data_IF_451022751102
#
_entry.id   IF_451022751102
#
_cell.length_a   1.000
_cell.length_b   1.000
_cell.length_c   1.000
_cell.angle_alpha   90.00
_cell.angle_beta   90.00
_cell.angle_gamma   90.00
#
_symmetry.space_group_name_H-M   'P 1'
#
loop_
_entity.id
_entity.type
_entity.pdbx_description
1 polymer ?
#
# COMPACT_ATOMS: atom_id res chain seq x y z
N UNK A 1 -15.76 -61.64 -16.48
CA UNK A 1 -14.97 -60.39 -16.98
C UNK A 1 -15.36 -59.55 -16.08
N UNK A 2 -14.71 -58.89 -15.22
CA UNK A 2 -15.26 -57.84 -14.66
C UNK A 2 -14.27 -56.97 -14.41
N UNK A 3 -14.56 -55.36 -15.33
CA UNK A 3 -14.05 -54.34 -15.44
C UNK A 3 -13.27 -53.99 -14.35
N UNK A 4 -12.35 -53.46 -14.03
CA UNK A 4 -11.09 -52.70 -13.26
C UNK A 4 -12.14 -51.50 -13.16
N UNK A 5 -12.76 -51.20 -11.85
CA UNK A 5 -13.02 -49.36 -11.76
C UNK A 5 -11.65 -48.76 -10.97
N UNK A 6 -11.52 -47.87 -12.62
CA UNK A 6 -10.94 -46.80 -12.19
C UNK A 6 -11.31 -45.54 -10.81
N UNK A 7 -10.71 -45.72 -10.01
CA UNK A 7 -10.36 -44.86 -8.86
C UNK A 7 -9.72 -43.49 -9.15
N UNK A 8 -10.22 -42.33 -9.78
CA UNK A 8 -9.73 -41.17 -9.97
C UNK A 8 -9.23 -40.59 -8.39
N UNK A 9 -7.30 -41.31 -8.78
CA UNK A 9 -6.92 -40.17 -7.30
C UNK A 9 -7.10 -38.85 -7.62
N UNK A 10 -7.94 -38.17 -6.92
CA UNK A 10 -7.99 -36.36 -6.62
C UNK A 10 -7.15 -36.62 -6.27
N UNK A 11 -5.86 -35.60 -6.81
CA UNK A 11 -4.65 -34.49 -6.90
C UNK A 11 -5.02 -33.33 -6.16
N UNK A 12 -5.17 -33.47 -4.80
CA UNK A 12 -5.47 -32.34 -4.03
C UNK A 12 -3.87 -31.75 -4.20
N UNK A 13 -3.80 -31.18 -5.05
CA UNK A 13 -2.89 -29.87 -5.39
C UNK A 13 -3.55 -29.08 -4.25
N UNK A 14 -2.83 -28.83 -3.30
CA UNK A 14 -3.31 -28.26 -2.07
C UNK A 14 -3.57 -26.64 -2.56
N UNK A 15 -4.72 -26.34 -2.15
CA UNK A 15 -5.28 -24.91 -2.78
C UNK A 15 -4.02 -24.23 -2.42
N UNK A 16 -3.18 -23.04 -2.90
CA UNK A 16 -2.60 -22.11 -2.03
C UNK A 16 -3.26 -21.92 -1.18
N UNK A 17 -2.58 -21.66 0.29
CA UNK A 17 -3.56 -20.84 1.13
C UNK A 17 -3.36 -19.49 1.06
N UNK A 18 -4.66 -18.98 0.83
CA UNK A 18 -4.91 -17.98 0.68
C UNK A 18 -3.84 -16.60 1.39
N UNK A 19 -3.47 -15.85 0.72
CA UNK A 19 -1.91 -15.09 1.75
C UNK A 19 -3.10 -14.07 2.39
N UNK A 20 -3.35 -14.48 4.03
CA UNK A 20 -4.26 -13.67 4.54
C UNK A 20 -3.38 -13.81 6.66
N UNK A 21 -4.21 -12.75 7.44
CA UNK A 21 -3.41 -12.84 8.47
C UNK A 21 -3.11 -13.74 9.17
N UNK A 22 -4.19 -15.09 9.25
CA UNK A 22 -4.09 -16.24 9.59
C UNK A 22 -2.55 -16.76 8.96
N UNK A 23 -2.42 -17.18 8.00
CA UNK A 23 -1.43 -18.07 7.10
C UNK A 23 -0.10 -16.90 7.64
N UNK A 24 -0.38 -15.70 7.78
CA UNK A 24 1.08 -14.55 7.72
C UNK A 24 1.61 -14.81 9.57
N UNK A 25 0.32 -15.00 10.05
CA UNK A 25 0.84 -15.30 12.06
C UNK A 25 1.51 -16.58 12.12
N UNK A 26 0.68 -18.08 11.47
CA UNK A 26 1.35 -19.56 11.10
C UNK A 26 3.15 -19.34 11.14
N UNK A 27 3.07 -18.59 9.73
CA UNK A 27 4.25 -18.66 8.83
C UNK A 27 5.47 -17.87 10.51
N UNK A 28 4.88 -16.53 10.53
CA UNK A 28 6.21 -15.90 11.88
C UNK A 28 6.36 -17.32 12.49
N UNK A 29 5.26 -17.67 13.57
CA UNK A 29 5.72 -18.50 14.78
C UNK A 29 6.34 -19.34 14.31
N UNK A 30 6.64 -20.07 13.23
CA UNK A 30 7.39 -21.39 12.03
C UNK A 30 8.44 -20.69 12.06
N UNK A 31 9.04 -19.32 11.40
CA UNK A 31 9.93 -18.86 11.30
C UNK A 31 11.07 -18.66 12.73
N UNK A 32 9.96 -17.98 13.88
CA UNK A 32 10.79 -17.71 14.84
C UNK A 32 10.87 -18.67 15.53
N UNK A 33 10.36 -19.91 15.31
CA UNK A 33 10.66 -21.08 16.04
C UNK A 33 9.76 -21.26 17.15
N UNK A 34 8.25 -20.22 17.37
CA UNK A 34 7.93 -20.24 18.76
C UNK A 34 6.06 -20.32 18.50
N UNK A 35 5.91 -21.68 19.41
CA UNK A 35 4.44 -21.53 19.14
C UNK A 35 3.53 -20.52 20.39
N UNK A 36 4.15 -19.65 21.16
CA UNK A 36 3.62 -18.96 22.08
C UNK A 36 3.04 -17.46 21.98
N UNK A 37 3.73 -17.13 20.73
CA UNK A 37 3.51 -15.64 20.26
C UNK A 37 2.32 -15.08 20.03
N UNK A 38 1.30 -16.33 19.82
CA UNK A 38 -0.04 -15.88 19.14
C UNK A 38 -0.89 -14.45 19.51
N UNK A 39 -0.57 -14.49 20.75
CA UNK A 39 -0.94 -13.05 21.41
C UNK A 39 -0.39 -11.32 21.03
N UNK A 40 1.26 -12.06 20.70
CA UNK A 40 2.04 -10.46 20.46
C UNK A 40 2.12 -10.64 19.30
N UNK A 41 2.02 -11.23 18.11
CA UNK A 41 2.01 -11.11 16.53
C UNK A 41 1.28 -10.53 15.83
N UNK A 42 -0.41 -10.15 16.50
CA UNK A 42 -0.93 -9.08 16.03
C UNK A 42 0.09 -7.43 16.03
N UNK A 43 0.65 -7.48 17.40
CA UNK A 43 1.91 -5.86 17.72
C UNK A 43 2.89 -5.81 16.32
N UNK A 44 3.58 -6.94 16.17
CA UNK A 44 4.38 -6.83 15.06
C UNK A 44 3.78 -6.65 13.74
N UNK A 45 2.69 -7.21 13.22
CA UNK A 45 1.96 -6.85 12.17
C UNK A 45 1.82 -5.54 12.27
N UNK A 46 1.26 -4.51 13.29
CA UNK A 46 0.95 -3.06 13.11
C UNK A 46 2.07 -2.26 13.39
N UNK A 47 3.15 -2.88 13.37
CA UNK A 47 4.72 -2.08 13.56
C UNK A 47 5.12 -2.22 12.70
N UNK A 48 5.52 -3.39 11.68
CA UNK A 48 5.70 -3.23 10.84
C UNK A 48 4.59 -2.47 9.61
N UNK A 49 3.46 -2.85 9.65
CA UNK A 49 2.50 -1.67 8.66
C UNK A 49 2.49 0.08 8.88
N UNK A 50 3.21 0.08 10.12
CA UNK A 50 3.27 1.35 10.43
C UNK A 50 4.76 1.96 9.87
N UNK A 51 5.49 1.00 9.75
CA UNK A 51 7.10 1.32 9.23
C UNK A 51 6.24 1.31 7.53
N UNK A 52 6.10 0.36 6.93
CA UNK A 52 5.01 0.49 5.61
C UNK A 52 5.00 1.85 5.00
N UNK A 53 4.28 2.23 6.20
CA UNK A 53 3.31 3.48 5.66
C UNK A 53 4.08 4.83 5.38
N UNK A 54 5.53 4.78 6.27
CA UNK A 54 6.47 5.60 6.22
C UNK A 54 7.73 5.12 5.41
N UNK A 55 8.37 4.11 4.70
CA UNK A 55 9.07 3.97 4.30
C UNK A 55 8.89 4.49 2.81
N UNK A 56 9.39 4.84 2.13
CA UNK A 56 8.84 6.04 1.29
C UNK A 56 8.89 4.80 -0.57
N UNK A 57 9.88 4.04 -0.44
CA UNK A 57 10.44 2.62 -1.30
C UNK A 57 8.95 1.80 -1.37
N UNK A 58 8.45 1.54 0.11
CA UNK A 58 7.28 0.87 -0.12
C UNK A 58 5.93 1.66 -1.08
N UNK A 59 5.41 2.60 -0.05
CA UNK A 59 5.01 3.81 -0.61
C UNK A 59 4.85 3.94 -2.07
N UNK A 60 5.93 3.67 -2.73
CA UNK A 60 5.92 3.92 -4.24
C UNK A 60 4.99 2.79 -4.87
N UNK A 61 4.55 1.60 -4.08
CA UNK A 61 4.05 0.84 -4.64
C UNK A 61 2.24 0.64 -4.51
N UNK A 62 2.36 1.68 -3.43
CA UNK A 62 1.10 1.93 -3.21
C UNK A 62 0.14 1.96 -3.92
N UNK A 63 -1.36 1.88 -3.90
CA UNK A 63 -2.68 2.16 -4.93
C UNK A 63 -3.08 3.55 -5.03
N UNK A 64 -2.77 3.79 -6.21
CA UNK A 64 -3.45 4.48 -6.29
C UNK A 64 -5.31 4.64 -6.49
N UNK A 65 -5.81 5.71 -5.76
CA UNK A 65 -7.30 5.35 -6.32
C UNK A 65 -7.85 6.46 -6.88
N UNK A 66 -8.98 6.61 -7.83
CA UNK A 66 -9.36 7.94 -8.90
C UNK A 66 -11.09 7.59 -8.16
N UNK A 67 -11.68 8.78 -7.33
CA UNK A 67 -13.14 8.39 -6.67
C UNK A 67 -13.33 10.06 -8.17
N UNK A 68 -14.40 9.50 -8.50
CA UNK A 68 -15.11 10.86 -9.13
C UNK A 68 -16.74 11.03 -8.49
N UNK A 69 -16.99 12.41 -8.58
CA UNK A 69 -17.86 13.34 -7.58
C UNK A 69 -18.66 14.46 -8.14
N UNK A 70 -19.45 15.39 -7.24
CA UNK A 70 -20.37 16.23 -7.43
C UNK A 70 -20.27 16.80 -6.06
N UNK A 71 -19.58 17.91 -6.21
CA UNK A 71 -20.29 19.23 -4.84
C UNK A 71 -21.02 20.23 -5.75
N UNK A 72 -21.72 20.96 -4.26
CA UNK A 72 -22.73 21.19 -4.64
C UNK A 72 -22.17 23.38 -3.99
N UNK A 73 -21.39 23.09 -2.93
CA UNK A 73 -20.84 23.66 -1.90
C UNK A 73 -19.45 24.01 -2.34
N UNK A 74 -18.44 23.26 -2.67
CA UNK A 74 -17.23 23.72 -3.10
C UNK A 74 -16.79 22.87 -2.18
N UNK A 75 -17.40 21.80 -1.66
CA UNK A 75 -16.51 21.01 -0.26
C UNK A 75 -16.76 19.81 -0.82
N UNK A 76 -15.34 19.21 -0.37
CA UNK A 76 -15.32 17.55 -0.50
C UNK A 76 -14.83 17.15 0.61
N UNK A 77 -15.57 16.29 1.30
CA UNK A 77 -14.92 14.93 1.90
C UNK A 77 -13.92 14.21 1.37
N UNK A 78 -12.94 14.14 2.22
CA UNK A 78 -11.98 13.58 1.67
C UNK A 78 -12.25 12.23 2.05
N UNK A 79 -11.69 10.83 1.96
CA UNK A 79 -11.75 9.52 2.07
C UNK A 79 -10.77 9.75 3.36
N UNK A 80 -10.97 8.67 3.96
CA UNK A 80 -10.34 8.08 5.25
C UNK A 80 -9.47 7.20 5.45
N UNK A 81 -8.96 6.65 4.03
CA UNK A 81 -8.58 5.93 3.58
C UNK A 81 -7.22 6.61 3.09
N UNK A 82 -7.94 7.61 2.36
CA UNK A 82 -6.63 8.44 1.72
C UNK A 82 -5.08 8.81 2.52
N UNK A 83 -4.45 8.08 2.03
CA UNK A 83 -2.47 8.46 2.71
C UNK A 83 -2.41 10.04 2.18
N UNK A 84 -2.11 10.15 0.95
CA UNK A 84 -1.81 11.16 0.49
C UNK A 84 -2.73 11.94 -0.97
N UNK A 85 -3.10 12.97 -1.19
CA UNK A 85 -3.90 13.50 -2.58
C UNK A 85 -2.59 14.00 -3.47
N UNK A 86 -3.06 12.66 -4.47
CA UNK A 86 -1.93 13.22 -5.54
C UNK A 86 -2.58 13.98 -7.07
N UNK A 87 -3.85 14.19 -7.23
CA UNK A 87 -4.46 14.85 -7.71
C UNK A 87 -6.26 15.43 -7.48
N UNK A 88 -6.19 16.61 -7.68
CA UNK A 88 -8.01 17.16 -7.51
C UNK A 88 -8.07 17.70 -8.74
N UNK A 89 -9.42 17.39 -9.46
CA UNK A 89 -9.64 18.43 -10.47
C UNK A 89 -10.99 18.37 -10.96
N UNK A 90 -11.31 19.62 -10.80
CA UNK A 90 -12.71 20.54 -11.41
C UNK A 90 -13.00 20.77 -12.65
N UNK A 91 -14.28 20.19 -13.32
CA UNK A 91 -14.53 20.69 -14.47
C UNK A 91 -13.80 21.03 -15.54
N UNK A 92 -12.31 19.10 -15.42
CA UNK A 92 -11.36 19.10 -16.26
C UNK A 92 -10.14 20.28 -15.90
N UNK A 93 -9.92 21.04 -15.20
CA UNK A 93 -8.89 21.71 -14.37
C UNK A 93 -8.53 21.16 -13.33
N UNK A 94 -7.35 21.33 -13.22
CA UNK A 94 -5.85 20.88 -12.46
C UNK A 94 -6.45 22.09 -10.79
N UNK A 95 -6.67 21.52 -9.98
CA UNK A 95 -6.75 22.61 -8.61
C UNK A 95 -5.08 22.42 -8.23
N UNK A 96 -4.79 23.85 -7.38
CA UNK A 96 -3.51 23.56 -6.88
C UNK A 96 -4.02 24.08 -5.14
N UNK A 97 -3.22 23.16 -4.90
CA UNK A 97 -3.73 23.30 -3.03
C UNK A 97 -2.68 24.47 -2.28
N UNK A 98 -3.86 25.64 -1.66
CA UNK A 98 -2.52 26.34 -0.94
C UNK A 98 -2.73 26.13 0.39
N UNK A 99 -1.90 27.30 0.89
CA UNK A 99 -2.10 27.06 2.87
C UNK A 99 -3.37 27.75 3.04
N UNK A 100 -3.92 27.63 4.07
CA UNK A 100 -5.30 28.09 4.38
C UNK A 100 -4.87 29.53 4.18
N UNK A 101 -3.77 30.03 5.33
CA UNK A 101 -3.25 31.62 5.18
C UNK A 101 -3.53 32.68 3.62
N UNK A 102 -3.46 31.88 3.02
CA UNK A 102 -2.78 32.34 1.00
C UNK A 102 -4.35 32.05 0.70
N UNK A 103 -5.31 30.66 0.96
CA UNK A 103 -6.34 30.82 0.15
C UNK A 103 -7.38 31.18 0.73
N UNK A 104 -7.33 31.63 2.00
CA UNK A 104 -8.73 33.01 2.58
C UNK A 104 -8.78 34.01 1.92
N UNK A 105 -7.21 34.95 1.23
CA UNK A 105 -7.98 36.49 0.53
C UNK A 105 -7.67 35.93 -0.87
N UNK A 106 -7.78 34.66 -1.41
CA UNK A 106 -8.21 34.54 -2.94
C UNK A 106 -9.83 33.97 -3.05
N UNK A 107 -10.14 34.78 -3.75
CA UNK A 107 -11.71 35.03 -4.06
C UNK A 107 -12.48 34.11 -5.09
N UNK A 108 -11.35 33.92 -6.00
CA UNK A 108 -11.39 33.24 -7.65
C UNK A 108 -10.44 32.27 -7.94
N UNK A 109 -10.12 31.52 -8.31
CA UNK A 109 -9.58 30.60 -9.46
C UNK A 109 -9.26 29.35 -9.29
N UNK A 110 -8.40 28.17 -9.72
CA UNK A 110 -7.95 26.89 -9.61
C UNK A 110 -7.30 26.66 -8.12
N UNK A 111 -7.92 27.10 -7.34
CA UNK A 111 -7.11 26.75 -5.77
C UNK A 111 -8.16 25.92 -5.09
N UNK A 112 -7.73 25.08 -4.00
CA UNK A 112 -8.37 24.52 -2.79
C UNK A 112 -7.35 24.73 -1.59
N UNK A 113 -8.03 24.86 -0.68
CA UNK A 113 -7.06 24.45 0.71
C UNK A 113 -7.63 23.19 1.23
N UNK A 114 -6.62 22.59 1.79
CA UNK A 114 -7.45 21.30 3.28
C UNK A 114 -7.60 21.65 4.49
N UNK A 115 -8.69 21.44 5.27
CA UNK A 115 -8.67 21.63 6.56
C UNK A 115 -9.00 20.54 7.22
N UNK A 116 -8.61 19.69 8.11
CA UNK A 116 -8.56 18.28 8.58
C UNK A 116 -9.32 17.61 6.99
N UNK A 117 -10.10 16.78 7.00
CA UNK A 117 -10.80 15.80 6.18
C UNK A 117 -11.37 16.22 5.35
N UNK A 118 -11.60 17.92 4.35
CA UNK A 118 -12.17 18.78 3.69
C UNK A 118 -11.49 19.23 2.87
N UNK A 119 -11.30 18.97 1.64
CA UNK A 119 -10.84 20.17 0.57
C UNK A 119 -12.01 21.39 0.38
N UNK A 120 -11.80 22.63 0.65
CA UNK A 120 -12.36 23.48 0.83
C UNK A 120 -12.32 24.39 -1.00
N UNK A 121 -12.80 24.66 -1.94
CA UNK A 121 -12.74 24.98 -3.08
C UNK A 121 -12.83 26.76 -3.08
N UNK A 122 -11.91 28.00 -4.24
CA UNK A 122 -12.22 28.65 -4.04
C UNK A 122 -13.53 28.80 -4.65
N UNK A 123 -14.19 30.03 -4.45
CA UNK A 123 -15.64 30.23 -5.27
C UNK A 123 -16.58 29.23 -4.98
N UNK A 124 -16.41 28.11 -4.22
CA UNK A 124 -17.58 27.52 -4.01
C UNK A 124 -18.10 26.87 -5.22
N UNK A 125 -17.62 27.01 -6.26
CA UNK A 125 -18.47 25.69 -7.17
C UNK A 125 -19.28 24.82 -7.15
N UNK A 126 -20.61 24.72 -7.59
CA UNK A 126 -21.06 23.51 -7.76
C UNK A 126 -20.72 22.49 -9.34
N UNK A 127 -19.63 21.64 -8.89
CA UNK A 127 -19.16 20.85 -10.35
C UNK A 127 -18.80 19.59 -10.20
N UNK A 128 -18.55 18.87 -11.05
CA UNK A 128 -18.41 17.52 -11.28
C UNK A 128 -16.84 17.62 -10.93
N UNK A 129 -16.18 16.63 -10.09
CA UNK A 129 -15.03 16.57 -9.18
C UNK A 129 -14.02 15.50 -10.03
N UNK A 130 -12.94 15.29 -10.01
CA UNK A 130 -12.15 14.10 -9.77
C UNK A 130 -11.01 14.12 -8.77
N UNK A 131 -11.16 13.24 -7.70
CA UNK A 131 -9.69 13.13 -6.99
C UNK A 131 -9.10 11.91 -6.94
N UNK A 132 -7.75 12.03 -7.10
CA UNK A 132 -6.77 10.77 -7.45
C UNK A 132 -5.92 11.17 -5.96
N UNK A 133 -5.54 10.26 -5.34
CA UNK A 133 -4.95 9.81 -4.16
C UNK A 133 -4.25 8.41 -4.24
N UNK A 134 -3.23 8.56 -2.88
CA UNK A 134 -2.29 7.19 -2.63
C UNK A 134 -3.79 6.88 -1.60
N UNK A 135 -4.28 5.74 -1.76
CA UNK A 135 -4.76 4.80 -1.00
C UNK A 135 -3.68 4.25 0.65
N UNK A 136 -4.24 4.64 2.17
CA UNK A 136 -3.39 3.82 2.60
C UNK A 136 -3.15 2.13 2.24
N UNK A 137 -2.72 1.44 3.21
CA UNK A 137 -2.74 0.20 2.98
C UNK A 137 -3.50 -0.63 4.13
N UNK A 138 -4.68 -1.16 3.46
CA UNK A 138 -5.24 -2.01 4.31
C UNK A 138 -4.77 -2.63 5.56
N UNK A 139 -5.04 -2.46 7.15
CA UNK A 139 -4.55 -3.29 7.92
C UNK A 139 -5.30 -4.50 8.14
N UNK A 140 -4.09 -5.59 8.58
CA UNK A 140 -4.78 -7.03 9.25
C UNK A 140 -4.91 -6.77 10.39
N UNK A 141 -6.37 -6.93 10.66
CA UNK A 141 -6.83 -7.12 11.90
C UNK A 141 -7.69 -8.36 12.36
N UNK A 142 -8.34 -8.92 11.29
CA UNK A 142 -8.82 -10.12 11.55
C UNK A 142 -8.13 -10.92 10.68
N UNK A 143 -8.28 -12.49 11.48
CA UNK A 143 -7.86 -14.00 10.51
C UNK A 143 -8.46 -13.56 8.88
N UNK A 144 -9.14 -13.85 8.43
CA UNK A 144 -9.20 -13.51 7.25
C UNK A 144 -9.19 -12.31 6.20
N UNK A 145 -8.11 -11.14 6.84
CA UNK A 145 -7.60 -9.84 6.83
C UNK A 145 -6.70 -9.76 5.49
N UNK A 146 -6.81 -9.61 4.23
CA UNK A 146 -5.56 -9.61 3.47
C UNK A 146 -5.50 -8.25 3.11
N UNK A 147 -4.55 -8.14 2.32
CA UNK A 147 -4.01 -6.93 1.35
C UNK A 147 -3.30 -7.05 0.49
N UNK A 148 -3.23 -6.41 -0.70
CA UNK A 148 -2.60 -6.53 -2.13
C UNK A 148 -0.72 -6.40 -1.69
N UNK A 149 0.26 -6.23 -0.37
CA UNK A 149 1.36 -6.08 -0.36
C UNK A 149 1.23 -7.70 0.25
N UNK A 150 0.56 -7.75 1.00
CA UNK A 150 0.41 -8.94 1.35
C UNK A 150 0.56 -10.27 0.29
N UNK A 151 -0.32 -10.36 -0.62
CA UNK A 151 -0.70 -10.92 -1.70
C UNK A 151 0.25 -11.24 -2.62
N UNK A 152 1.01 -10.11 -3.00
CA UNK A 152 2.06 -10.04 -3.91
C UNK A 152 3.43 -10.16 -3.52
N UNK A 153 3.64 -9.35 -2.49
CA UNK A 153 4.79 -9.32 -1.59
C UNK A 153 4.59 -9.92 -0.74
N UNK A 154 4.48 -10.96 0.08
CA UNK A 154 4.66 -11.87 1.10
C UNK A 154 5.77 -11.75 1.94
N UNK A 155 6.44 -12.00 1.24
CA UNK A 155 8.04 -11.99 1.84
C UNK A 155 8.51 -10.31 2.36
N UNK A 156 8.08 -9.59 1.99
CA UNK A 156 7.95 -8.11 3.23
C UNK A 156 7.33 -8.09 4.03
N UNK A 157 5.97 -8.31 4.36
CA UNK A 157 5.47 -8.60 5.46
C UNK A 157 6.43 -9.94 6.74
N UNK A 158 6.44 -11.21 5.79
CA UNK A 158 7.11 -11.92 6.85
C UNK A 158 8.68 -11.74 7.64
N UNK A 159 9.42 -11.08 6.49
CA UNK A 159 10.30 -10.66 7.11
C UNK A 159 10.36 -9.50 7.98
N UNK A 160 9.67 -8.36 7.99
CA UNK A 160 9.59 -7.66 8.91
C UNK A 160 9.23 -7.69 9.93
N UNK A 161 7.86 -8.99 9.89
CA UNK A 161 6.93 -9.08 11.31
C UNK A 161 8.47 -10.01 11.61
N UNK A 162 8.93 -10.96 11.43
CA UNK A 162 9.78 -11.91 12.05
C UNK A 162 11.36 -10.93 12.50
N UNK A 163 11.49 -9.68 12.20
CA UNK A 163 12.42 -8.65 12.38
C UNK A 163 11.84 -7.94 13.95
N UNK A 164 10.48 -7.42 13.66
CA UNK A 164 9.82 -7.09 15.10
C UNK A 164 10.25 -8.79 16.10
N UNK A 165 9.55 -9.48 15.78
CA UNK A 165 9.87 -10.61 16.78
C UNK A 165 10.85 -10.96 17.62
N UNK A 166 11.71 -10.95 16.41
CA UNK A 166 13.42 -11.19 17.20
C UNK A 166 14.40 -10.16 18.18
N UNK A 167 13.50 -8.81 17.79
CA UNK A 167 13.80 -7.84 18.42
C UNK A 167 12.87 -7.61 19.72
N UNK A 168 11.71 -8.15 19.80
CA UNK A 168 11.34 -8.37 21.43
C UNK A 168 11.78 -10.01 21.79
N UNK A 169 12.30 -10.74 21.55
CA UNK A 169 12.82 -11.85 21.66
C UNK A 169 14.76 -10.99 22.25
N UNK A 170 15.13 -10.34 21.88
CA UNK A 170 16.34 -9.80 21.92
C UNK A 170 17.18 -10.28 21.36
N UNK A 171 16.76 -10.81 20.05
CA UNK A 171 17.80 -11.85 19.97
C UNK A 171 18.48 -10.85 18.46
N UNK A 172 19.70 -10.33 18.97
CA UNK A 172 20.50 -9.41 17.96
C UNK A 172 20.91 -10.23 16.41
N UNK A 173 21.20 -11.49 16.60
CA UNK A 173 21.93 -12.39 15.37
C UNK A 173 20.90 -12.01 14.19
N UNK A 174 19.64 -13.14 15.08
CA UNK A 174 17.93 -13.33 14.57
C UNK A 174 17.65 -11.46 13.65
N UNK A 175 17.99 -10.23 14.21
CA UNK A 175 17.18 -9.73 14.24
C UNK A 175 18.12 -8.96 12.41
N UNK A 176 19.07 -9.11 12.50
CA UNK A 176 20.46 -8.62 11.69
C UNK A 176 20.19 -9.47 10.15
N UNK A 177 19.75 -10.70 11.03
CA UNK A 177 19.16 -11.63 9.47
C UNK A 177 18.15 -11.47 8.74
N UNK A 178 16.97 -11.02 9.74
CA UNK A 178 15.70 -10.32 9.08
C UNK A 178 15.95 -9.27 8.23
N UNK A 179 16.54 -8.18 8.96
CA UNK A 179 16.28 -7.23 8.18
C UNK A 179 17.18 -7.35 7.18
N UNK A 180 18.28 -8.40 6.81
CA UNK A 180 18.87 -8.33 5.29
C UNK A 180 17.57 -8.89 4.72
N UNK A 181 16.72 -9.81 5.14
CA UNK A 181 16.34 -10.37 3.98
C UNK A 181 15.32 -9.28 3.68
N UNK A 182 14.29 -8.81 4.70
CA UNK A 182 13.44 -7.85 4.53
C UNK A 182 13.91 -6.67 3.57
N UNK A 183 15.57 -6.21 3.29
CA UNK A 183 15.89 -5.22 2.35
C UNK A 183 15.85 -6.01 1.07
N UNK A 184 16.65 -7.05 0.97
CA UNK A 184 16.17 -7.55 -0.20
C UNK A 184 14.78 -7.96 -0.63
N UNK A 185 14.00 -8.18 -0.28
CA UNK A 185 12.56 -7.68 -0.86
C UNK A 185 12.12 -6.65 -0.87
N UNK A 186 12.23 -5.48 -0.38
CA UNK A 186 11.92 -4.23 -0.78
C UNK A 186 12.83 -3.70 -1.82
N UNK A 187 14.08 -4.40 -1.86
CA UNK A 187 14.32 -3.80 -3.21
C UNK A 187 14.21 -4.96 -4.31
N UNK A 188 13.61 -6.01 -4.14
CA UNK A 188 13.25 -6.63 -5.12
C UNK A 188 11.72 -6.16 -5.84
N UNK A 189 10.65 -5.70 -4.76
CA UNK A 189 9.80 -4.55 -5.21
C UNK A 189 9.58 -3.67 -5.82
N UNK A 190 11.08 -2.71 -5.44
CA UNK A 190 11.20 -1.66 -6.44
C UNK A 190 11.64 -2.05 -7.28
N UNK A 191 12.00 -2.81 -8.03
CA UNK A 191 12.82 -3.49 -9.05
C UNK A 191 11.38 -3.38 -10.34
N UNK A 192 10.56 -3.91 -9.68
CA UNK A 192 9.38 -4.79 -9.70
C UNK A 192 8.61 -3.42 -9.97
N UNK A 193 8.41 -2.55 -9.83
CA UNK A 193 7.61 -1.52 -9.82
C UNK A 193 8.35 -0.52 -10.77
N UNK A 194 9.20 -0.06 -10.68
CA UNK A 194 10.03 0.27 -11.79
C UNK A 194 9.69 -0.38 -13.57
N UNK A 195 10.07 -1.33 -13.24
CA UNK A 195 9.57 -2.33 -14.86
C UNK A 195 7.92 -1.95 -14.98
N UNK A 196 7.20 -1.83 -14.08
CA UNK A 196 5.84 -1.67 -14.73
C UNK A 196 5.81 -0.08 -15.15
N UNK A 197 6.54 0.91 -13.99
CA UNK A 197 6.01 2.52 -14.08
C UNK A 197 6.57 2.97 -15.61
N UNK A 198 8.20 1.98 -16.17
CA UNK A 198 8.46 2.49 -17.49
C UNK A 198 7.81 1.62 -18.71
N UNK A 199 7.22 0.69 -18.03
CA UNK A 199 6.41 0.26 -19.31
C UNK A 199 6.92 -0.76 -20.31
N UNK A 200 8.85 -1.45 -20.23
CA UNK A 200 9.58 -1.32 -21.09
C UNK A 200 9.41 -0.33 -22.69
N UNK A 201 9.18 0.98 -21.79
CA UNK A 201 9.80 1.94 -23.66
C UNK A 201 10.93 1.96 -23.26
N UNK A 202 11.82 1.88 -24.30
CA UNK A 202 13.38 2.23 -24.09
C UNK A 202 13.76 3.77 -23.80
N UNK A 203 14.76 3.56 -23.36
CA UNK A 203 15.33 5.32 -22.78
C UNK A 203 15.87 5.36 -24.18
N UNK A 204 14.87 6.66 -24.23
CA UNK A 204 15.72 7.61 -25.58
C UNK A 204 16.74 8.79 -24.65
N UNK A 205 17.63 8.44 -24.62
CA UNK A 205 18.53 9.07 -24.67
C UNK A 205 18.68 10.71 -25.35
N UNK A 206 18.23 11.39 -25.53
CA UNK A 206 18.57 13.16 -26.27
C UNK A 206 19.98 13.43 -26.26
N UNK A 207 20.33 12.57 -27.11
CA UNK A 207 21.94 13.28 -27.28
C UNK A 207 21.71 14.71 -27.24
N UNK A 208 21.73 15.74 -26.55
CA UNK A 208 21.96 17.22 -26.85
C UNK A 208 23.06 17.49 -28.11
N UNK A 209 22.30 17.75 -29.10
CA UNK A 209 23.06 18.26 -29.95
C UNK A 209 23.88 19.80 -29.58
N UNK A 210 25.06 19.74 -29.40
CA UNK A 210 26.15 21.00 -28.95
C UNK A 210 25.89 21.62 -30.06
N UNK A 211 25.67 22.84 -30.56
CA UNK A 211 25.42 23.91 -31.37
C UNK A 211 26.77 24.55 -31.01
#
# INVERSE_FOLDING_TARGET
>A
MTSPVVVPVANTVGAATAANFAALSLSIGRWLNRTDLADVIPDFVRMAEAEFARDPRIRSSFQTVVVDGYTTDGEIALPADMLELQELRMGGTVLTQLPHADWRDRVSGPYFTRIGNVAHITGKPASEYRLTYMQKLPQLAFPSDSNWLLREHYDVYLWKCCEQGSVWMRDVEATQGYNQKYEMAVNSLLTANNYHAWGGAPVQVQSGGVV
#
